data_IF_727762537473
#
_entry.id   IF_727762537473
#
_cell.length_a   1.000
_cell.length_b   1.000
_cell.length_c   1.000
_cell.angle_alpha   90.00
_cell.angle_beta   90.00
_cell.angle_gamma   90.00
#
_symmetry.space_group_name_H-M   'P 1'
#
loop_
_entity.id
_entity.type
_entity.pdbx_description
1 polymer ?
#
# COMPACT_ATOMS: atom_id res chain seq x y z
N UNK A 1 9.03 30.25 12.78
CA UNK A 1 9.49 29.18 11.54
C UNK A 1 7.61 29.18 11.26
N UNK A 2 7.58 29.42 9.91
CA UNK A 2 6.15 29.88 9.06
C UNK A 2 5.58 28.23 8.39
N UNK A 3 6.50 27.14 8.85
CA UNK A 3 5.31 26.01 8.20
C UNK A 3 5.89 24.44 9.57
N UNK A 4 4.97 23.66 9.20
CA UNK A 4 4.72 22.75 10.09
C UNK A 4 4.32 21.25 8.93
N UNK A 5 4.82 20.31 9.77
CA UNK A 5 4.08 18.95 8.70
C UNK A 5 3.41 17.94 9.68
N UNK A 6 1.79 17.33 9.33
CA UNK A 6 1.03 16.91 9.25
C UNK A 6 1.87 15.46 9.29
N UNK A 7 2.35 14.72 9.91
CA UNK A 7 2.95 12.98 9.15
C UNK A 7 2.18 12.23 9.08
N UNK A 8 1.25 12.16 7.71
CA UNK A 8 0.41 10.83 7.56
C UNK A 8 1.05 10.18 6.78
N UNK A 9 2.54 10.06 6.31
CA UNK A 9 3.47 9.27 5.52
C UNK A 9 3.08 7.81 6.15
N UNK A 10 2.44 6.67 4.75
CA UNK A 10 2.10 5.59 5.01
C UNK A 10 3.15 4.79 4.19
N UNK A 11 3.32 3.46 4.74
CA UNK A 11 4.47 2.74 3.84
C UNK A 11 3.89 1.51 3.47
N UNK A 12 3.34 1.67 1.87
CA UNK A 12 2.93 0.57 0.85
C UNK A 12 2.74 -0.78 1.49
N UNK A 13 4.84 -1.07 1.23
CA UNK A 13 5.14 -2.46 1.41
C UNK A 13 4.94 -3.49 2.64
N UNK A 14 4.83 -2.39 3.66
CA UNK A 14 4.34 -2.95 4.93
C UNK A 14 2.63 -3.28 5.10
N UNK A 15 2.00 -2.49 4.47
CA UNK A 15 0.23 -2.87 4.07
C UNK A 15 0.62 -4.03 3.48
N UNK A 16 1.23 -4.13 2.22
CA UNK A 16 0.95 -5.68 1.14
C UNK A 16 1.27 -6.69 2.01
N UNK A 17 2.37 -6.53 2.91
CA UNK A 17 2.85 -7.67 3.93
C UNK A 17 1.53 -7.85 4.97
N UNK A 18 1.06 -7.05 5.30
CA UNK A 18 -0.36 -7.12 6.29
C UNK A 18 -1.19 -7.51 5.89
N UNK A 19 -1.52 -7.64 4.26
CA UNK A 19 -2.73 -8.18 3.54
C UNK A 19 -2.29 -9.36 3.26
N UNK A 20 -1.35 -9.92 3.04
CA UNK A 20 -0.63 -11.40 2.95
C UNK A 20 -0.73 -12.16 3.96
N UNK A 21 -0.19 -11.72 5.43
CA UNK A 21 -0.10 -12.18 6.90
C UNK A 21 -1.61 -12.17 7.21
N UNK A 22 -2.86 -11.95 7.09
CA UNK A 22 -4.26 -11.78 7.62
C UNK A 22 -4.99 -12.57 6.33
N UNK A 23 -4.60 -12.54 5.38
CA UNK A 23 -5.39 -13.22 4.42
C UNK A 23 -5.54 -14.85 4.77
N UNK A 24 -7.15 -15.05 4.43
CA UNK A 24 -7.29 -16.63 5.11
C UNK A 24 -6.62 -17.54 4.52
N UNK A 25 -6.32 -18.23 5.26
CA UNK A 25 -6.39 -19.97 4.93
C UNK A 25 -7.28 -20.66 4.69
N UNK A 26 -8.31 -20.61 3.79
CA UNK A 26 -9.26 -21.50 3.50
C UNK A 26 -9.03 -21.29 1.66
N UNK A 27 -9.81 -23.45 1.56
CA UNK A 27 -9.05 -23.63 -0.04
C UNK A 27 -10.45 -22.66 -0.82
N UNK A 28 -11.42 -22.08 -0.31
CA UNK A 28 -12.44 -21.53 -1.87
C UNK A 28 -12.39 -20.12 -1.58
N UNK A 29 -11.50 -19.57 -0.33
CA UNK A 29 -11.02 -18.15 -0.60
C UNK A 29 -10.45 -17.61 -1.68
N UNK A 30 -10.54 -16.75 -2.74
CA UNK A 30 -9.94 -16.34 -3.72
C UNK A 30 -8.38 -15.64 -3.31
N UNK A 31 -7.44 -16.66 -4.11
CA UNK A 31 -5.68 -16.45 -3.99
C UNK A 31 -5.10 -15.42 -4.78
N UNK A 32 -4.30 -14.24 -4.19
CA UNK A 32 -3.90 -13.40 -4.68
C UNK A 32 -2.12 -14.35 -5.34
N UNK A 33 -2.28 -13.80 -6.84
CA UNK A 33 -1.83 -14.30 -7.28
C UNK A 33 -0.79 -13.87 -8.10
N UNK A 34 -0.73 -12.73 -7.88
CA UNK A 34 0.33 -11.21 -8.14
C UNK A 34 -0.16 -10.14 -7.63
N UNK A 35 0.93 -8.79 -7.49
CA UNK A 35 1.01 -8.10 -6.83
C UNK A 35 1.45 -6.90 -7.79
N UNK A 36 0.40 -5.64 -7.93
CA UNK A 36 0.91 -4.52 -8.21
C UNK A 36 1.72 -3.76 -7.68
N UNK A 37 2.72 -3.61 -7.96
CA UNK A 37 3.92 -2.53 -6.88
C UNK A 37 3.34 -0.83 -7.60
N UNK A 38 3.23 0.11 -6.31
CA UNK A 38 2.92 1.32 -7.28
C UNK A 38 4.55 1.97 -7.89
N UNK A 39 4.68 2.34 -8.69
CA UNK A 39 5.63 3.22 -9.51
C UNK A 39 6.08 4.18 -9.07
N UNK A 40 5.07 5.06 -8.51
CA UNK A 40 5.13 6.54 -7.62
C UNK A 40 5.68 6.64 -6.28
N UNK A 41 5.29 5.33 -5.43
CA UNK A 41 6.41 5.13 -4.41
C UNK A 41 7.60 4.94 -5.22
N UNK A 42 7.52 3.99 -5.83
CA UNK A 42 8.96 3.13 -5.98
C UNK A 42 9.96 3.78 -7.05
N UNK A 43 9.60 5.27 -7.39
CA UNK A 43 10.83 5.97 -7.31
C UNK A 43 11.50 7.30 -6.39
N UNK A 44 11.03 6.78 -5.44
CA UNK A 44 11.72 7.11 -4.02
C UNK A 44 12.67 5.56 -3.36
N UNK A 45 11.64 4.50 -3.45
CA UNK A 45 12.16 3.51 -2.40
C UNK A 45 12.85 2.84 -3.46
N UNK A 46 12.59 2.66 -4.52
CA UNK A 46 13.14 1.36 -6.20
C UNK A 46 12.00 0.27 -5.71
N UNK A 47 12.55 -0.61 -6.70
CA UNK A 47 11.46 -2.07 -6.49
C UNK A 47 12.07 -3.06 -5.50
N UNK A 48 13.30 -2.47 -4.75
CA UNK A 48 14.08 -3.30 -4.56
C UNK A 48 13.28 -4.35 -2.76
N UNK A 49 12.66 -3.54 -1.88
CA UNK A 49 11.90 -3.39 -0.95
C UNK A 49 11.23 -4.59 -1.24
N UNK A 50 10.20 -4.96 -2.41
CA UNK A 50 9.15 -5.71 -2.88
C UNK A 50 10.00 -7.40 -3.33
N UNK A 51 11.52 -7.46 -3.14
CA UNK A 51 11.51 -8.87 -3.45
C UNK A 51 11.44 -9.65 -2.40
N UNK A 52 10.98 -9.46 -1.30
CA UNK A 52 10.75 -10.42 -0.20
C UNK A 52 9.32 -10.86 -0.44
N UNK A 53 8.54 -10.69 -1.08
CA UNK A 53 7.42 -10.81 -1.12
C UNK A 53 7.57 -12.30 -2.58
N UNK A 54 8.49 -12.07 -3.62
CA UNK A 54 8.79 -12.95 -4.75
C UNK A 54 9.43 -14.10 -3.64
N UNK A 55 10.61 -13.55 -2.74
CA UNK A 55 10.85 -15.12 -2.83
C UNK A 55 10.44 -15.32 -1.45
N UNK A 56 9.92 -14.80 -0.19
CA UNK A 56 9.17 -15.48 0.85
C UNK A 56 8.03 -16.35 1.04
N UNK A 57 6.58 -15.36 -0.17
CA UNK A 57 5.86 -15.63 0.01
C UNK A 57 5.36 -16.33 -1.57
N UNK A 58 6.38 -15.90 -2.25
CA UNK A 58 6.29 -16.93 -3.87
C UNK A 58 5.19 -16.25 -4.15
N UNK A 59 5.07 -14.90 -4.58
CA UNK A 59 4.06 -13.94 -5.26
C UNK A 59 4.86 -13.18 -5.98
N UNK A 60 4.62 -13.35 -7.49
CA UNK A 60 5.22 -12.11 -8.37
C UNK A 60 4.70 -10.47 -7.95
N UNK A 61 5.62 -9.50 -8.29
CA UNK A 61 5.32 -8.33 -8.18
C UNK A 61 5.86 -7.70 -9.02
N UNK A 62 4.57 -6.65 -9.51
CA UNK A 62 5.31 -6.12 -11.17
C UNK A 62 4.84 -4.20 -10.69
N UNK A 63 6.13 -3.47 -10.62
CA UNK A 63 6.17 -2.25 -10.56
C UNK A 63 5.58 -1.58 -11.62
N UNK A 64 4.44 -0.91 -11.40
CA UNK A 64 3.47 -0.02 -12.51
C UNK A 64 3.17 0.74 -12.25
N UNK A 65 3.19 1.70 -13.39
CA UNK A 65 2.48 2.90 -13.44
C UNK A 65 0.86 3.37 -13.23
N UNK A 66 0.62 3.99 -13.84
CA UNK A 66 -0.90 4.67 -13.34
C UNK A 66 -1.43 4.38 -14.92
N UNK A 67 -0.81 5.39 -16.15
CA UNK A 67 -1.49 5.17 -17.55
C UNK A 67 -1.77 3.71 -17.81
N UNK A 68 -3.25 3.82 -19.00
CA UNK A 68 -3.78 2.75 -19.41
C UNK A 68 -2.87 1.67 -20.03
N UNK A 69 -1.62 1.83 -20.39
CA UNK A 69 -0.83 1.27 -21.77
C UNK A 69 0.18 0.14 -20.10
N UNK A 70 0.79 0.76 -19.35
CA UNK A 70 1.32 0.32 -18.07
C UNK A 70 0.59 -0.65 -17.31
N UNK A 71 -0.57 -0.43 -17.04
CA UNK A 71 -1.33 -1.37 -16.40
C UNK A 71 -1.78 -2.46 -16.79
N UNK A 72 -2.08 -2.58 -18.21
CA UNK A 72 -2.38 -3.63 -19.26
C UNK A 72 -1.08 -4.66 -19.32
N UNK A 73 -0.06 -3.96 -19.70
CA UNK A 73 1.60 -4.80 -19.59
C UNK A 73 1.97 -4.87 -18.49
N UNK A 74 1.85 -4.86 -17.25
CA UNK A 74 2.06 -5.01 -15.88
C UNK A 74 0.81 -6.50 -15.75
N UNK A 75 0.16 -6.11 -16.16
CA UNK A 75 -0.89 -7.42 -15.86
C UNK A 75 -0.40 -8.44 -16.88
N UNK A 76 -0.33 -8.11 -18.34
CA UNK A 76 0.60 -9.29 -18.86
C UNK A 76 2.03 -10.18 -17.97
N UNK A 77 2.41 -8.70 -18.06
CA UNK A 77 3.71 -9.25 -17.15
C UNK A 77 3.47 -10.24 -15.96
N UNK A 78 2.46 -9.78 -14.91
CA UNK A 78 1.96 -11.18 -13.93
C UNK A 78 1.59 -12.07 -14.43
N UNK A 79 0.75 -11.92 -15.44
CA UNK A 79 -0.22 -13.30 -15.76
C UNK A 79 1.05 -14.50 -16.32
N UNK A 80 2.25 -13.86 -17.02
CA UNK A 80 3.37 -14.45 -17.87
C UNK A 80 3.79 -15.20 -16.52
N UNK A 81 4.13 -14.47 -15.52
CA UNK A 81 4.99 -14.87 -14.67
C UNK A 81 4.04 -16.24 -13.75
N UNK A 82 2.95 -16.01 -13.46
CA UNK A 82 1.96 -16.78 -13.35
C UNK A 82 1.94 -18.33 -13.56
N UNK A 83 1.59 -18.70 -15.00
CA UNK A 83 1.85 -19.44 -16.29
C UNK A 83 2.92 -19.67 -16.20
N UNK A 84 4.13 -19.32 -16.00
CA UNK A 84 5.62 -19.79 -16.30
C UNK A 84 6.16 -20.68 -14.94
N UNK A 85 5.29 -20.30 -13.64
CA UNK A 85 5.93 -20.34 -12.19
C UNK A 85 7.07 -19.78 -11.75
N UNK A 86 7.12 -18.51 -12.12
CA UNK A 86 8.07 -17.90 -11.97
C UNK A 86 7.09 -16.81 -11.05
N UNK A 87 8.06 -16.10 -9.81
CA UNK A 87 8.13 -15.59 -8.59
C UNK A 87 9.39 -14.73 -8.36
N UNK A 88 8.74 -13.36 -9.52
CA UNK A 88 10.34 -12.41 -9.49
C UNK A 88 9.61 -10.85 -9.39
N UNK A 89 10.31 -9.91 -8.48
CA UNK A 89 10.09 -8.80 -9.23
C UNK A 89 10.33 -8.20 -10.39
N UNK A 90 9.37 -7.64 -11.01
CA UNK A 90 9.65 -6.90 -12.45
C UNK A 90 9.27 -5.48 -12.40
N UNK A 91 10.35 -4.63 -13.33
CA UNK A 91 9.60 -3.32 -12.79
C UNK A 91 9.14 -2.91 -14.30
N UNK A 92 7.88 -2.31 -14.89
CA UNK A 92 7.37 -2.08 -16.08
C UNK A 92 7.70 -0.48 -16.20
N UNK A 93 8.07 -0.23 -15.12
CA UNK A 93 7.78 1.66 -15.05
C UNK A 93 9.61 1.99 -15.11
N UNK A 94 10.05 1.25 -15.94
CA UNK A 94 11.61 1.70 -16.34
C UNK A 94 12.31 3.06 -16.54
N UNK A 95 11.44 3.98 -17.23
CA UNK A 95 11.85 4.98 -17.01
C UNK A 95 11.79 6.05 -16.16
N UNK A 96 11.55 5.86 -14.95
CA UNK A 96 11.49 6.53 -13.48
C UNK A 96 12.16 5.50 -12.35
N UNK A 97 11.59 3.99 -12.26
CA UNK A 97 11.94 3.17 -11.42
C UNK A 97 13.49 2.65 -11.47
N UNK A 98 14.47 2.70 -10.59
CA UNK A 98 15.31 2.33 -10.19
C UNK A 98 15.52 1.07 -8.95
N UNK A 99 16.35 -0.03 -8.84
CA UNK A 99 16.52 -1.06 -7.89
C UNK A 99 16.62 -0.26 -6.72
N UNK A 100 17.37 0.70 -6.49
CA UNK A 100 16.86 1.36 -4.74
C UNK A 100 16.37 2.32 -4.75
N UNK A 101 16.25 2.96 -6.14
CA UNK A 101 15.18 4.24 -5.84
C UNK A 101 15.74 5.54 -5.80
N UNK A 102 15.82 6.76 -5.17
CA UNK A 102 16.27 8.15 -4.64
C UNK A 102 17.25 7.97 -3.58
N UNK A 103 18.36 7.44 -4.06
CA UNK A 103 19.58 7.60 -2.47
C UNK A 103 19.53 8.62 -1.72
N UNK A 104 19.11 9.80 -2.22
CA UNK A 104 18.64 11.57 -1.75
C UNK A 104 17.61 11.33 -1.27
N UNK A 105 16.63 10.90 -1.72
CA UNK A 105 15.41 10.93 -0.92
C UNK A 105 15.54 10.13 0.38
N UNK A 106 15.79 8.84 0.05
CA UNK A 106 15.82 7.78 1.05
C UNK A 106 16.81 8.21 2.43
N UNK A 107 17.94 8.80 2.17
CA UNK A 107 18.80 9.22 3.24
C UNK A 107 18.26 10.50 3.80
N UNK A 108 17.27 11.36 3.52
CA UNK A 108 16.68 12.64 3.86
C UNK A 108 15.61 11.98 4.40
N UNK A 109 14.97 11.04 4.26
CA UNK A 109 13.22 10.29 5.36
C UNK A 109 14.27 9.95 6.31
N UNK A 110 15.43 9.17 6.07
CA UNK A 110 15.73 8.40 6.98
C UNK A 110 16.28 9.38 8.04
N UNK A 111 16.80 10.08 7.92
CA UNK A 111 17.48 11.57 8.89
C UNK A 111 15.84 12.02 9.14
N UNK A 112 14.92 12.36 8.73
CA UNK A 112 13.79 12.99 9.23
C UNK A 112 12.66 12.55 10.14
N UNK A 113 12.32 11.07 9.49
CA UNK A 113 11.18 10.34 9.96
C UNK A 113 12.09 9.25 10.19
N UNK A 114 11.00 8.41 11.16
CA UNK A 114 11.27 7.25 11.69
C UNK A 114 9.66 6.15 11.83
N UNK A 115 9.34 5.17 11.77
CA UNK A 115 8.51 4.17 11.50
C UNK A 115 7.53 4.70 13.10
N UNK A 116 6.39 4.80 12.45
CA UNK A 116 5.67 4.41 14.31
C UNK A 116 5.07 3.06 14.50
N UNK A 117 4.75 2.54 15.60
CA UNK A 117 4.62 1.34 16.04
C UNK A 117 3.89 0.88 15.39
N UNK A 118 2.72 1.75 14.99
CA UNK A 118 1.57 1.29 14.25
C UNK A 118 0.74 2.48 13.30
N UNK A 119 -0.24 1.92 12.56
CA UNK A 119 -0.86 2.99 12.35
C UNK A 119 -2.55 2.16 11.59
N UNK A 120 -3.41 3.11 11.72
CA UNK A 120 -4.97 2.75 11.66
C UNK A 120 -4.62 3.07 9.99
N UNK A 121 -5.63 2.06 9.34
CA UNK A 121 -5.59 1.96 7.64
C UNK A 121 -7.18 1.80 7.54
N UNK A 122 -7.63 2.12 6.81
CA UNK A 122 -9.27 2.15 6.64
C UNK A 122 -9.47 1.02 5.47
N UNK A 123 -10.11 0.26 6.15
CA UNK A 123 -10.30 -1.26 5.50
C UNK A 123 -9.42 -2.33 6.23
N UNK A 124 -8.47 -2.34 6.27
CA UNK A 124 -7.16 -3.32 7.24
C UNK A 124 -7.19 -3.13 8.68
N UNK A 125 -7.38 -2.02 9.23
CA UNK A 125 -7.46 -1.96 10.69
C UNK A 125 -5.71 -1.51 10.89
N UNK A 126 -5.50 -2.12 12.17
CA UNK A 126 -4.10 -1.66 12.96
C UNK A 126 -3.01 -1.87 11.98
N UNK A 127 -1.96 -1.56 11.14
CA UNK A 127 -1.26 -1.87 10.85
C UNK A 127 0.54 -2.04 11.21
N UNK A 128 1.27 -2.55 12.05
CA UNK A 128 2.43 -2.27 12.57
C UNK A 128 3.53 -1.58 11.48
N UNK A 129 4.26 -0.62 12.02
CA UNK A 129 5.55 -0.30 11.34
C UNK A 129 5.09 0.58 10.36
N UNK A 130 3.28 0.39 9.74
CA UNK A 130 3.30 0.59 8.25
C UNK A 130 3.12 2.46 8.02
N UNK A 131 3.52 3.04 8.86
CA UNK A 131 3.30 4.64 8.76
C UNK A 131 4.45 5.35 9.55
N UNK A 132 5.18 6.39 8.88
CA UNK A 132 6.44 7.30 9.35
C UNK A 132 5.43 8.43 10.54
N UNK A 133 6.50 8.81 11.75
CA UNK A 133 6.39 10.31 12.01
C UNK A 133 7.83 11.13 12.07
N UNK A 134 7.69 12.24 12.88
CA UNK A 134 8.95 13.06 12.50
C UNK A 134 9.38 12.90 13.70
N UNK A 135 10.66 12.50 13.42
CA UNK A 135 11.74 12.26 14.50
C UNK A 135 12.23 13.28 16.02
N UNK A 136 12.03 13.01 17.23
CA UNK A 136 11.98 14.06 18.17
C UNK A 136 13.13 15.33 18.00
N UNK A 137 14.28 15.25 16.83
CA UNK A 137 14.96 16.25 16.75
C UNK A 137 14.56 17.21 15.73
N UNK A 138 13.62 16.47 15.31
CA UNK A 138 12.40 17.94 14.16
C UNK A 138 11.22 18.51 14.73
N UNK A 139 11.12 17.89 16.10
CA UNK A 139 9.89 18.06 16.99
C UNK A 139 9.32 19.59 16.47
N UNK A 140 9.78 20.29 16.50
CA UNK A 140 9.41 21.38 16.07
C UNK A 140 8.76 22.12 15.13
N UNK A 141 8.77 21.17 14.16
CA UNK A 141 7.97 21.12 12.74
C UNK A 141 7.04 20.12 12.40
N UNK A 142 6.33 19.36 13.83
CA UNK A 142 5.56 18.47 14.06
C UNK A 142 4.58 19.32 14.13
N UNK A 143 3.97 19.13 13.49
CA UNK A 143 2.13 19.48 13.64
C UNK A 143 1.02 18.92 14.65
N UNK A 144 1.30 17.45 14.95
CA UNK A 144 0.81 17.04 15.79
C UNK A 144 1.42 17.22 17.33
N UNK A 145 2.74 17.98 17.46
CA UNK A 145 2.60 18.49 18.62
C UNK A 145 2.66 19.71 18.83
N UNK A 146 2.57 20.49 17.56
CA UNK A 146 2.42 22.03 17.82
C UNK A 146 1.00 22.63 17.60
N UNK A 147 0.02 21.80 17.17
CA UNK A 147 -1.29 22.40 16.93
C UNK A 147 -2.39 21.01 17.92
N UNK A 148 -3.12 21.75 18.92
CA UNK A 148 -3.73 20.74 19.91
C UNK A 148 -5.48 20.25 18.59
N UNK A 149 -4.99 19.06 17.93
CA UNK A 149 -6.02 18.70 17.34
C UNK A 149 -7.38 17.51 17.37
N UNK A 150 -8.41 17.97 17.24
CA UNK A 150 -9.27 17.04 18.48
C UNK A 150 -9.49 15.65 17.76
N UNK A 151 -9.24 14.88 18.45
CA UNK A 151 -9.49 13.35 18.31
C UNK A 151 -10.73 13.08 17.49
N UNK A 152 -10.43 12.64 16.31
CA UNK A 152 -11.72 12.73 15.33
C UNK A 152 -11.81 11.07 15.42
N UNK A 153 -12.85 10.23 15.86
CA UNK A 153 -12.55 8.58 15.49
C UNK A 153 -13.97 8.92 14.44
N UNK A 154 -13.54 8.31 13.06
CA UNK A 154 -14.99 8.09 12.28
C UNK A 154 -14.78 6.23 11.87
N UNK A 155 -16.09 5.61 13.10
CA UNK A 155 -15.85 4.37 12.52
C UNK A 155 -16.65 3.71 11.13
N UNK A 156 -15.84 2.83 11.00
CA UNK A 156 -15.84 2.22 9.11
C UNK A 156 -17.63 2.37 9.36
N UNK A 157 -18.05 2.09 7.99
CA UNK A 157 -19.69 1.62 7.54
C UNK A 157 -19.39 0.25 7.51
N UNK A 158 -20.47 -0.11 8.63
CA UNK A 158 -20.60 -1.65 9.62
C UNK A 158 -20.84 -2.85 8.16
N UNK A 159 -22.10 -2.16 7.11
CA UNK A 159 -21.70 -2.89 5.88
C UNK A 159 -21.07 -2.80 4.93
N UNK A 160 -19.87 -1.91 5.18
CA UNK A 160 -18.92 -2.43 3.84
C UNK A 160 -17.90 -3.16 4.42
N UNK A 161 -17.92 -3.83 3.42
CA UNK A 161 -16.84 -5.00 3.01
C UNK A 161 -15.74 -5.08 2.41
N UNK A 162 -15.34 -3.81 2.52
CA UNK A 162 -13.89 -3.62 1.93
C UNK A 162 -12.39 -4.48 2.30
N UNK A 163 -12.49 -4.45 3.89
CA UNK A 163 -11.79 -5.09 4.44
C UNK A 163 -10.86 -6.36 4.07
N UNK A 164 -12.38 -7.28 3.88
CA UNK A 164 -12.71 -8.91 3.37
C UNK A 164 -12.08 -8.83 2.18
N UNK A 165 -12.51 -7.67 1.33
CA UNK A 165 -12.11 -7.61 -0.62
C UNK A 165 -10.68 -7.13 -0.38
N UNK A 166 -10.23 -6.43 0.22
CA UNK A 166 -8.49 -6.29 0.36
C UNK A 166 -7.83 -7.11 0.74
N UNK A 167 -8.11 -7.95 1.80
CA UNK A 167 -7.78 -9.39 1.94
C UNK A 167 -7.87 -10.20 1.05
N UNK A 168 -8.66 -10.28 -0.28
CA UNK A 168 -8.92 -11.58 -1.15
C UNK A 168 -9.95 -12.37 -0.47
N UNK A 169 -10.76 -12.07 0.36
CA UNK A 169 -11.85 -12.80 1.21
C UNK A 169 -12.73 -13.04 0.15
N UNK A 170 -12.94 -11.79 -0.16
CA UNK A 170 -14.56 -11.83 -1.52
C UNK A 170 -14.29 -10.78 -2.46
N UNK A 171 -14.85 -11.02 -3.68
CA UNK A 171 -15.00 -10.90 -4.59
C UNK A 171 -15.74 -8.95 -4.39
N UNK A 172 -15.07 -8.03 -5.40
CA UNK A 172 -16.27 -6.47 -4.90
C UNK A 172 -17.46 -6.67 -5.58
N UNK A 173 -18.22 -7.40 -6.23
CA UNK A 173 -19.27 -7.58 -6.48
C UNK A 173 -20.71 -8.43 -5.25
N UNK A 174 -19.45 -9.47 -4.68
CA UNK A 174 -20.27 -9.34 -3.14
C UNK A 174 -20.35 -8.72 -2.28
N UNK A 175 -19.86 -7.47 -2.56
CA UNK A 175 -20.49 -6.68 -1.31
C UNK A 175 -22.01 -6.03 -1.83
N UNK A 176 -22.52 -5.79 -0.84
CA UNK A 176 -23.79 -5.32 -1.11
C UNK A 176 -24.10 -3.47 -1.49
N UNK A 177 -23.31 -3.08 -1.55
CA UNK A 177 -22.98 -1.56 -1.00
C UNK A 177 -22.12 -1.28 -2.86
N UNK A 178 -21.40 -2.34 -3.49
CA UNK A 178 -20.67 -2.01 -4.45
C UNK A 178 -21.68 -1.89 -5.54
N UNK A 179 -20.96 -0.71 -6.43
CA UNK A 179 -21.95 -0.38 -7.53
C UNK A 179 -23.49 0.19 -7.08
N UNK A 180 -23.62 0.06 -5.67
CA UNK A 180 -25.29 0.56 -5.59
C UNK A 180 -24.87 2.12 -4.93
N UNK A 181 -24.45 2.10 -3.59
CA UNK A 181 -24.65 3.46 -2.81
C UNK A 181 -23.19 3.42 -2.48
N UNK A 182 -22.58 2.93 -3.17
CA UNK A 182 -20.84 2.97 -2.83
C UNK A 182 -20.42 2.88 -5.00
N UNK A 183 -19.51 4.21 -5.12
CA UNK A 183 -19.72 4.21 -6.51
C UNK A 183 -18.16 5.44 -6.31
N UNK A 184 -18.03 4.75 -7.73
CA UNK A 184 -16.86 5.99 -7.74
C UNK A 184 -16.81 7.45 -7.11
N UNK A 185 -17.73 7.70 -7.58
CA UNK A 185 -18.49 9.63 -7.16
C UNK A 185 -18.41 10.02 -5.64
N UNK A 186 -19.13 8.42 -4.99
CA UNK A 186 -19.25 7.96 -4.11
C UNK A 186 -18.30 7.56 -3.28
N UNK A 187 -17.31 6.93 -2.81
CA UNK A 187 -16.72 5.66 -2.27
C UNK A 187 -17.38 5.67 -0.84
N UNK A 188 -17.30 4.24 -0.38
CA UNK A 188 -17.56 3.93 1.08
C UNK A 188 -16.43 3.44 1.78
N UNK A 189 -15.69 2.80 0.93
CA UNK A 189 -14.78 1.88 1.41
C UNK A 189 -13.45 2.07 0.39
N UNK A 190 -12.17 1.69 0.85
CA UNK A 190 -11.27 1.76 0.73
C UNK A 190 -11.02 1.07 -0.78
N UNK A 191 -11.69 0.00 -1.32
CA UNK A 191 -11.66 -0.97 -2.58
C UNK A 191 -13.03 -0.65 -3.58
N UNK A 192 -13.15 0.75 -3.57
CA UNK A 192 -13.82 1.38 -4.48
C UNK A 192 -13.03 3.04 -5.46
#
# INVERSE_FOLDING_TARGET
>A
KNFSVFCCHVLTPAAMEHILLTAPDRPDAPKLNGLVGPAHVSTVIGWKPYEHFARDWKIPVVVCGFEPLDMLYSILMLVRQVNDGRSEVENEFIRAVTENGSRKAVELMAQVFEPRESFEWRGLGTVPKSALRIRPEYAEFDAEKRFSMPEIRVADNKACECGAILRGEKEPKDCRLFGTVCTPAHPIGACM
#
